data_IF_009519433477
#
_entry.id   IF_009519433477
#
_cell.length_a   1.000
_cell.length_b   1.000
_cell.length_c   1.000
_cell.angle_alpha   90.00
_cell.angle_beta   90.00
_cell.angle_gamma   90.00
#
_symmetry.space_group_name_H-M   'P 1'
#
loop_
_entity.id
_entity.type
_entity.pdbx_description
1 polymer ?
#
# COMPACT_ATOMS: atom_id res chain seq x y z
N UNK A 1 9.95 -13.13 -5.30
CA UNK A 1 8.83 -12.31 -4.08
C UNK A 1 7.42 -12.77 -4.06
N UNK A 2 7.06 -13.40 -2.59
CA UNK A 2 5.62 -13.59 -2.96
C UNK A 2 4.99 -12.57 -2.22
N UNK A 3 3.30 -12.35 -2.05
CA UNK A 3 2.19 -11.56 -1.79
C UNK A 3 2.71 -11.15 -0.42
N UNK A 4 3.01 -12.08 0.31
CA UNK A 4 3.12 -12.12 2.06
C UNK A 4 4.73 -11.51 2.22
N UNK A 5 5.53 -11.14 1.44
CA UNK A 5 6.79 -9.91 1.30
C UNK A 5 6.71 -8.89 1.29
N UNK A 6 5.49 -8.26 0.50
CA UNK A 6 5.29 -7.17 0.24
C UNK A 6 4.44 -6.30 1.29
N UNK A 7 5.51 -4.96 1.67
CA UNK A 7 5.24 -4.18 2.77
C UNK A 7 3.92 -3.16 2.45
N UNK A 8 2.76 -4.39 2.45
CA UNK A 8 1.65 -3.55 2.13
C UNK A 8 1.30 -2.69 3.55
N UNK A 9 0.55 -1.61 3.32
CA UNK A 9 -0.10 -0.53 3.88
C UNK A 9 -1.37 -1.15 5.33
N UNK A 10 -0.62 -2.12 5.78
CA UNK A 10 -2.06 -2.58 6.33
C UNK A 10 -1.62 -2.89 7.63
N UNK A 11 -2.08 -3.16 8.79
CA UNK A 11 -1.42 -3.10 10.18
C UNK A 11 -1.45 -4.75 10.45
N UNK A 12 -2.09 -5.67 10.03
CA UNK A 12 -1.78 -6.88 9.99
C UNK A 12 -1.07 -7.75 8.69
N UNK A 13 -0.39 -8.62 8.06
CA UNK A 13 -0.15 -8.98 7.07
C UNK A 13 -1.20 -9.50 6.89
N UNK A 14 -1.54 -9.34 5.29
CA UNK A 14 -2.70 -9.40 4.16
C UNK A 14 -2.30 -10.76 3.55
N UNK A 15 -3.05 -11.87 3.56
CA UNK A 15 -3.10 -13.25 2.79
C UNK A 15 -3.73 -12.79 1.48
N UNK A 16 -4.70 -12.01 1.32
CA UNK A 16 -5.45 -11.77 -0.14
C UNK A 16 -5.89 -10.32 -0.36
N UNK A 17 -6.11 -9.85 -1.72
CA UNK A 17 -6.58 -8.60 -1.62
C UNK A 17 -7.50 -7.96 -0.83
N UNK A 18 -8.66 -9.17 -0.65
CA UNK A 18 -10.08 -8.92 -0.03
C UNK A 18 -9.39 -8.34 1.46
N UNK A 19 -8.59 -9.00 2.19
CA UNK A 19 -8.22 -8.70 3.54
C UNK A 19 -7.52 -6.91 3.69
N UNK A 20 -6.86 -6.58 2.21
CA UNK A 20 -6.60 -5.33 2.69
C UNK A 20 -8.13 -4.21 2.70
N UNK A 21 -8.42 -3.37 3.67
CA UNK A 21 -9.20 -2.62 3.86
C UNK A 21 -8.94 -0.96 3.80
N UNK A 22 -9.39 -0.20 3.69
CA UNK A 22 -9.44 1.64 3.68
C UNK A 22 -9.23 1.53 5.19
N UNK A 23 -10.14 1.12 6.25
CA UNK A 23 -9.41 1.73 7.84
C UNK A 23 -8.13 0.77 7.71
N UNK A 24 -7.77 -0.03 7.66
CA UNK A 24 -6.51 -0.44 7.93
C UNK A 24 -5.58 0.19 7.25
N UNK A 25 -5.29 0.60 5.96
CA UNK A 25 -4.87 1.70 5.29
C UNK A 25 -4.95 2.91 5.93
N UNK A 26 -6.19 3.31 6.24
CA UNK A 26 -6.05 4.49 7.41
C UNK A 26 -5.29 4.75 8.70
N UNK A 27 -5.54 3.44 9.27
CA UNK A 27 -4.69 3.38 10.54
C UNK A 27 -3.69 3.51 10.67
N UNK A 28 -3.03 2.84 9.40
CA UNK A 28 -1.17 2.11 9.32
C UNK A 28 -0.85 3.48 8.61
N UNK A 29 -1.65 3.93 8.17
CA UNK A 29 -0.89 5.76 7.49
C UNK A 29 -1.14 6.56 9.20
N UNK A 30 -2.00 6.54 9.90
CA UNK A 30 -2.13 7.55 10.60
C UNK A 30 -1.83 7.18 12.01
N UNK A 31 -1.10 5.79 12.08
CA UNK A 31 -0.80 5.10 13.50
C UNK A 31 0.25 5.89 14.12
N UNK A 32 -0.39 6.26 15.69
CA UNK A 32 0.24 6.57 16.76
C UNK A 32 1.84 6.70 16.56
N UNK A 33 2.46 5.67 16.12
CA UNK A 33 3.68 5.41 15.60
C UNK A 33 4.44 6.40 14.58
N UNK A 34 3.85 7.32 13.82
CA UNK A 34 3.99 7.41 12.52
C UNK A 34 3.69 9.11 12.18
N UNK A 35 2.92 9.64 13.69
CA UNK A 35 2.33 10.76 13.59
C UNK A 35 3.06 11.84 13.60
N UNK A 36 4.52 11.88 13.79
CA UNK A 36 5.55 12.62 13.14
C UNK A 36 5.43 13.12 12.07
N UNK A 37 5.29 12.21 10.92
CA UNK A 37 5.49 12.32 9.58
C UNK A 37 4.12 13.32 9.25
N UNK A 38 2.90 12.89 9.55
CA UNK A 38 2.14 13.64 9.66
C UNK A 38 1.46 14.89 10.42
N UNK A 39 1.83 15.17 11.24
CA UNK A 39 2.63 16.25 12.00
C UNK A 39 3.64 17.21 10.78
N UNK A 40 4.45 16.56 10.39
CA UNK A 40 5.32 17.54 9.73
C UNK A 40 5.06 18.24 8.16
N UNK A 41 4.31 17.03 7.62
CA UNK A 41 3.81 17.20 6.49
C UNK A 41 2.36 17.73 6.36
N UNK A 42 1.77 16.84 7.33
CA UNK A 42 -0.10 17.26 6.93
C UNK A 42 -0.60 15.84 5.95
N UNK A 43 -1.81 15.28 6.54
CA UNK A 43 -2.12 13.67 6.33
C UNK A 43 -2.52 13.78 4.61
N UNK A 44 -3.04 15.08 4.01
CA UNK A 44 -2.89 15.29 2.57
C UNK A 44 -2.09 14.82 1.75
N UNK A 45 -0.18 15.52 2.51
CA UNK A 45 0.82 15.15 1.52
C UNK A 45 1.15 13.66 1.89
N UNK A 46 1.21 13.21 3.07
CA UNK A 46 1.31 11.46 3.43
C UNK A 46 0.57 10.81 2.32
N UNK A 47 -0.91 11.03 2.11
CA UNK A 47 -1.20 10.34 1.52
C UNK A 47 -0.87 10.58 -0.31
N UNK A 48 -0.50 11.65 -0.73
CA UNK A 48 0.09 12.16 -2.06
C UNK A 48 1.60 11.22 -1.80
N UNK A 49 2.20 11.18 -0.99
CA UNK A 49 3.76 10.00 -1.03
C UNK A 49 2.99 9.25 -0.93
N UNK A 50 2.32 8.13 -0.35
CA UNK A 50 1.91 6.90 -0.73
C UNK A 50 1.34 6.89 -2.19
N UNK A 51 0.44 7.14 -2.86
CA UNK A 51 -0.33 7.50 -3.67
C UNK A 51 1.12 6.98 -4.71
N UNK A 52 2.40 8.00 -4.59
CA UNK A 52 3.43 8.01 -5.51
C UNK A 52 4.28 6.80 -5.62
N UNK A 53 4.34 6.26 -4.38
CA UNK A 53 5.17 4.87 -4.09
C UNK A 53 4.52 3.96 -4.58
N UNK A 54 3.14 3.54 -4.35
CA UNK A 54 1.94 2.54 -4.96
C UNK A 54 1.89 2.84 -6.61
N UNK A 55 2.35 4.03 -7.28
CA UNK A 55 1.90 4.19 -8.84
C UNK A 55 2.04 2.97 -9.39
N UNK A 56 1.09 2.39 -10.01
CA UNK A 56 1.42 2.13 -11.18
C UNK A 56 2.55 1.64 -11.91
N UNK A 57 3.35 2.84 -12.55
CA UNK A 57 4.57 2.85 -13.12
C UNK A 57 5.89 2.11 -12.44
N UNK A 58 5.57 3.40 -11.13
CA UNK A 58 6.89 2.44 -10.28
C UNK A 58 6.91 1.23 -9.33
N UNK A 59 5.40 0.74 -9.24
CA UNK A 59 5.13 -0.39 -8.70
C UNK A 59 5.73 -1.50 -9.66
N UNK A 60 4.96 -1.49 -11.07
CA UNK A 60 5.82 -2.32 -11.70
C UNK A 60 6.97 -2.79 -11.82
N UNK A 61 8.19 -1.97 -11.87
CA UNK A 61 8.99 -2.08 -11.96
C UNK A 61 10.29 -2.39 -10.71
N UNK A 62 9.83 -1.61 -9.80
CA UNK A 62 10.17 -1.59 -8.49
C UNK A 62 9.84 -3.30 -7.92
N UNK A 63 8.57 -3.43 -7.95
CA UNK A 63 8.37 -4.98 -7.16
C UNK A 63 7.92 -5.94 -8.03
N UNK A 64 6.92 -5.58 -9.09
CA UNK A 64 5.97 -6.71 -9.67
C UNK A 64 6.81 -7.43 -10.71
N UNK A 65 7.98 -7.12 -11.19
CA UNK A 65 9.45 -7.85 -12.14
C UNK A 65 9.87 -8.65 -10.80
N UNK A 66 9.79 -8.74 -9.92
CA UNK A 66 10.43 -9.33 -8.45
C UNK A 66 9.61 -10.22 -7.66
N UNK A 67 8.17 -10.38 -8.31
CA UNK A 67 7.52 -10.88 -7.88
C UNK A 67 7.70 -12.60 -8.56
N UNK A 68 7.11 -13.42 -7.97
CA UNK A 68 7.07 -15.06 -8.64
C UNK A 68 5.63 -14.87 -9.75
N UNK A 69 5.65 -15.14 -10.79
CA UNK A 69 5.17 -15.15 -11.53
C UNK A 69 3.37 -15.59 -11.31
N UNK A 70 3.41 -16.47 -10.53
CA UNK A 70 2.24 -17.17 -10.48
C UNK A 70 1.48 -16.31 -9.34
N UNK A 71 2.19 -15.08 -8.95
CA UNK A 71 1.33 -14.60 -7.77
C UNK A 71 1.10 -13.15 -8.17
N UNK A 72 1.86 -12.48 -9.33
CA UNK A 72 1.77 -11.51 -10.11
C UNK A 72 0.22 -10.96 -10.15
N UNK A 73 -0.64 -11.37 -10.66
CA UNK A 73 -1.92 -11.23 -10.60
C UNK A 73 -2.46 -10.62 -9.34
N UNK A 74 -2.33 -11.75 -8.34
CA UNK A 74 -2.63 -11.15 -7.20
C UNK A 74 -2.07 -10.05 -6.25
N UNK A 75 -0.72 -9.88 -6.29
CA UNK A 75 -0.24 -8.04 -5.84
C UNK A 75 -0.34 -7.53 -6.57
N UNK A 76 -0.89 -7.44 -7.84
CA UNK A 76 -1.48 -6.29 -8.84
C UNK A 76 -2.37 -6.08 -8.65
N UNK A 77 -3.28 -7.11 -8.50
CA UNK A 77 -5.41 -7.03 -7.70
C UNK A 77 -4.79 -5.58 -6.05
N UNK A 78 -4.05 -6.37 -5.42
CA UNK A 78 -3.90 -5.68 -3.86
C UNK A 78 -3.33 -4.26 -3.92
N UNK A 79 -2.16 -4.10 -4.91
CA UNK A 79 -2.28 -2.85 -5.23
C UNK A 79 -2.86 -1.65 -5.98
N UNK A 80 -4.18 -2.61 -6.78
CA UNK A 80 -5.05 -1.13 -7.29
C UNK A 80 -5.63 -0.97 -6.25
N UNK A 81 -6.05 -2.52 -5.08
CA UNK A 81 -6.73 -2.05 -4.08
C UNK A 81 -6.48 -0.64 -3.22
N UNK A 82 -5.13 -1.02 -2.99
CA UNK A 82 -4.54 0.19 -2.16
C UNK A 82 -4.72 1.54 -2.84
N UNK A 83 -4.31 1.63 -4.35
CA UNK A 83 -4.10 2.91 -5.19
C UNK A 83 -5.57 4.18 -4.23
N UNK A 84 -6.72 2.60 -5.01
CA UNK A 84 -8.34 3.11 -4.64
C UNK A 84 -8.69 3.51 -3.29
N UNK A 85 -7.91 3.01 -2.58
CA UNK A 85 -8.54 3.47 -1.08
C UNK A 85 -7.63 4.34 -0.72
N UNK A 86 -6.39 4.61 -1.16
CA UNK A 86 -5.36 6.00 -0.82
C UNK A 86 -6.22 7.05 -1.10
N UNK A 87 -7.17 7.10 -2.68
CA UNK A 87 -7.61 8.50 -3.57
C UNK A 87 -8.96 8.60 -2.54
N UNK A 88 -9.80 7.48 -1.42
CA UNK A 88 -10.83 7.59 -1.08
C UNK A 88 -10.51 8.13 0.51
N UNK A 89 -9.23 8.58 0.81
CA UNK A 89 -8.69 9.18 2.15
C UNK A 89 -9.02 10.40 2.20
#
# INVERSE_FOLDING_TARGET
LAFKNIPWPALKLPNSPADITKDDISKFLFHPLRLQRVQDKGKRAVIREELRRWHPDKFCVRVLEKVNPSERALVWEAAEVVIRYLNEL
#
